data_IF_848932505312
#
_entry.id   IF_848932505312
#
_cell.length_a   1.000
_cell.length_b   1.000
_cell.length_c   1.000
_cell.angle_alpha   90.00
_cell.angle_beta   90.00
_cell.angle_gamma   90.00
#
_symmetry.space_group_name_H-M   'P 1'
#
loop_
_entity.id
_entity.type
_entity.pdbx_description
1 polymer ?
#
# COMPACT_ATOMS: atom_id res chain seq x y z
N UNK A 1 3.53 -0.88 -6.95
CA UNK A 1 2.44 0.29 -7.49
C UNK A 1 1.33 0.08 -6.05
N UNK A 2 0.42 0.80 -5.76
CA UNK A 2 -0.87 1.01 -5.52
C UNK A 2 -1.61 1.24 -6.07
N UNK A 3 -3.38 1.11 -5.84
CA UNK A 3 -4.42 1.49 -5.72
C UNK A 3 -5.29 1.54 -4.38
N UNK A 4 -6.32 2.40 -4.41
CA UNK A 4 -7.81 3.05 -3.28
C UNK A 4 -8.76 3.30 -4.33
N UNK A 5 -9.84 1.90 -3.68
CA UNK A 5 -10.91 2.55 -4.08
C UNK A 5 -12.13 2.59 -3.33
N UNK A 6 -12.65 3.15 -3.44
CA UNK A 6 -14.22 3.51 -2.45
C UNK A 6 -15.54 2.71 -2.99
N UNK A 7 -16.07 2.00 -1.71
CA UNK A 7 -16.97 1.20 -2.23
C UNK A 7 -18.41 1.63 -1.46
N UNK A 8 -17.88 2.91 -0.97
CA UNK A 8 -19.40 3.53 -0.36
C UNK A 8 -19.64 3.63 1.39
N UNK A 9 -20.63 4.06 1.61
CA UNK A 9 -20.72 4.42 3.24
C UNK A 9 -18.85 4.58 4.08
N UNK A 10 -18.43 5.08 3.81
CA UNK A 10 -17.16 4.92 4.02
C UNK A 10 -16.15 3.88 3.97
N UNK A 11 -16.62 2.98 3.34
CA UNK A 11 -15.46 1.47 3.03
C UNK A 11 -14.96 2.04 1.72
N UNK A 12 -13.80 1.77 2.23
CA UNK A 12 -12.31 1.50 0.92
C UNK A 12 -12.02 0.29 0.79
N UNK A 13 -11.13 0.29 -0.05
CA UNK A 13 -10.47 -0.97 -0.86
C UNK A 13 -9.12 -0.65 -1.06
N UNK A 14 -7.73 -0.98 -0.76
CA UNK A 14 -6.45 -0.62 -1.25
C UNK A 14 -5.89 -1.47 -1.34
N UNK A 15 -5.29 -1.28 -2.11
CA UNK A 15 -4.19 -2.82 -3.04
C UNK A 15 -3.40 -2.20 -3.35
N UNK A 16 -1.86 -3.42 -3.64
CA UNK A 16 -1.09 -2.98 -4.45
C UNK A 16 -0.12 -4.12 -4.38
N UNK A 17 1.17 -3.92 -4.96
CA UNK A 17 2.35 -5.52 -5.23
C UNK A 17 3.71 -4.74 -5.28
N UNK A 18 4.47 -5.79 -5.20
CA UNK A 18 6.23 -5.62 -5.94
C UNK A 18 6.35 -6.83 -6.65
N UNK A 19 6.88 -6.52 -7.67
CA UNK A 19 6.90 -7.46 -8.41
C UNK A 19 8.89 -7.46 -8.44
N UNK A 20 9.43 -8.38 -8.83
CA UNK A 20 10.77 -8.41 -9.18
C UNK A 20 11.27 -9.24 -10.57
N UNK A 21 12.21 -8.90 -11.01
CA UNK A 21 12.39 -9.56 -12.62
C UNK A 21 12.96 -10.69 -12.58
N UNK A 22 12.96 -11.26 -10.97
CA UNK A 22 13.55 -12.65 -11.10
C UNK A 22 13.23 -13.12 -9.93
N UNK A 23 13.17 -14.45 -9.53
CA UNK A 23 13.23 -14.79 -7.71
C UNK A 23 13.98 -14.48 -7.14
N UNK A 24 13.27 -13.78 -5.92
CA UNK A 24 14.68 -13.29 -4.73
C UNK A 24 14.60 -13.90 -3.55
N UNK A 25 15.43 -14.20 -2.89
CA UNK A 25 15.38 -14.72 -1.71
C UNK A 25 13.83 -13.56 -0.85
N UNK A 26 13.74 -12.48 -0.19
CA UNK A 26 12.67 -11.91 0.01
C UNK A 26 12.02 -10.88 -0.80
N UNK A 27 10.90 -10.75 -0.63
CA UNK A 27 10.05 -9.76 -1.40
C UNK A 27 8.81 -9.59 -0.39
N UNK A 28 8.51 -7.87 -0.53
CA UNK A 28 7.65 -7.27 0.55
C UNK A 28 6.80 -5.91 -0.42
N UNK A 29 5.56 -5.96 -0.17
CA UNK A 29 4.46 -4.77 0.18
C UNK A 29 4.35 -4.18 1.63
N UNK A 30 4.42 -3.11 1.61
CA UNK A 30 3.87 -2.84 2.60
C UNK A 30 2.89 -1.55 2.67
N UNK A 31 1.50 -2.28 2.56
CA UNK A 31 0.76 -0.94 2.21
C UNK A 31 -0.10 -0.16 3.25
N UNK A 32 -0.26 1.13 3.56
CA UNK A 32 -0.32 2.49 4.17
C UNK A 32 -2.29 2.85 3.90
N UNK A 33 -2.93 3.17 4.14
CA UNK A 33 -3.86 4.10 4.35
C UNK A 33 -3.48 5.99 5.04
N UNK A 34 -3.41 6.60 4.11
CA UNK A 34 -3.39 7.81 4.42
C UNK A 34 -4.11 8.86 4.75
N UNK A 35 -3.90 9.96 5.68
CA UNK A 35 -5.62 10.32 5.60
C UNK A 35 -4.88 12.28 5.31
N UNK A 36 -5.05 12.74 4.40
CA UNK A 36 -5.25 14.20 4.64
C UNK A 36 -5.36 15.03 5.98
N UNK A 37 -5.11 15.93 6.91
CA UNK A 37 -5.31 16.66 8.17
C UNK A 37 -5.57 18.05 7.68
N UNK A 38 -4.90 18.43 6.02
CA UNK A 38 -5.74 20.03 5.59
C UNK A 38 -4.14 20.78 5.75
N UNK A 39 -2.86 20.17 5.49
CA UNK A 39 -1.92 20.37 5.43
C UNK A 39 -0.87 19.12 5.16
N UNK A 40 -0.61 17.92 5.59
CA UNK A 40 -0.24 16.87 5.55
C UNK A 40 -0.93 15.85 5.14
N UNK A 41 -0.85 14.64 4.44
CA UNK A 41 -0.98 13.10 4.21
C UNK A 41 0.19 12.53 5.41
N UNK A 42 -1.09 11.86 6.38
CA UNK A 42 -0.80 11.32 7.34
C UNK A 42 -0.96 9.88 7.86
N UNK A 43 -0.05 9.10 7.55
CA UNK A 43 -0.09 7.78 7.89
C UNK A 43 -0.97 7.13 9.13
N UNK A 44 -2.22 6.00 8.92
CA UNK A 44 -3.64 6.20 9.99
C UNK A 44 -2.98 4.72 9.99
N UNK A 45 -2.73 3.70 9.33
CA UNK A 45 -2.87 2.27 9.16
C UNK A 45 -1.66 1.71 8.38
N UNK A 46 -0.90 0.84 8.64
CA UNK A 46 -0.27 -0.18 7.67
C UNK A 46 -0.28 -1.72 7.73
N UNK A 47 -0.45 -2.46 6.40
CA UNK A 47 -0.31 -3.69 6.43
C UNK A 47 0.83 -4.35 5.63
N UNK A 48 1.54 -5.02 6.27
CA UNK A 48 2.65 -5.98 5.63
C UNK A 48 2.02 -7.42 4.57
N UNK A 49 2.79 -7.46 3.92
CA UNK A 49 2.36 -8.53 2.83
C UNK A 49 3.96 -8.98 2.09
N UNK A 50 4.38 -10.22 2.67
CA UNK A 50 5.79 -10.50 2.15
C UNK A 50 5.74 -12.27 1.55
N UNK A 51 6.86 -12.42 0.95
CA UNK A 51 7.04 -13.77 0.47
C UNK A 51 8.55 -14.05 0.53
N UNK A 52 8.61 -15.25 0.48
CA UNK A 52 10.45 -15.85 0.78
C UNK A 52 9.97 -16.42 -0.62
N UNK A 53 11.61 -16.55 -1.11
CA UNK A 53 12.00 -16.85 -2.74
C UNK A 53 11.01 -17.22 -3.35
N UNK A 54 10.39 -15.84 -3.94
CA UNK A 54 9.19 -15.01 -4.78
C UNK A 54 10.01 -13.77 -5.42
N UNK A 55 9.08 -13.93 -6.66
CA UNK A 55 9.24 -12.92 -8.00
C UNK A 55 8.21 -11.77 -7.67
N UNK A 56 6.97 -12.41 -6.67
CA UNK A 56 5.86 -11.59 -6.16
C UNK A 56 5.10 -11.15 -5.42
N UNK A 57 4.56 -10.14 -5.05
CA UNK A 57 3.73 -10.28 -3.71
C UNK A 57 3.00 -9.25 -3.88
N UNK A 58 1.60 -9.31 -3.83
CA UNK A 58 0.53 -8.15 -3.88
C UNK A 58 -0.62 -8.82 -2.14
N UNK A 59 -0.76 -7.25 -1.97
CA UNK A 59 -1.88 -7.31 -1.13
C UNK A 59 -2.95 -6.35 -1.13
N UNK A 60 -4.32 -6.93 -0.38
CA UNK A 60 -5.23 -5.63 -0.47
C UNK A 60 -5.65 -5.81 0.87
N UNK A 61 -6.60 -4.79 1.10
CA UNK A 61 -7.18 -4.55 2.16
C UNK A 61 -8.38 -3.40 2.24
N UNK A 62 -9.71 -4.52 2.78
CA UNK A 62 -10.85 -3.66 2.78
C UNK A 62 -10.50 -3.18 4.86
N UNK A 63 -11.41 -1.73 4.77
CA UNK A 63 -11.23 -0.97 5.93
C UNK A 63 -12.40 0.04 5.83
N UNK A 64 -13.11 0.08 6.66
CA UNK A 64 -14.03 1.07 7.15
C UNK A 64 -12.97 2.66 7.70
N UNK A 65 -13.59 3.73 7.39
CA UNK A 65 -13.10 4.90 7.73
C UNK A 65 -14.00 6.17 8.07
N UNK A 66 -13.27 6.64 8.57
CA UNK A 66 -14.36 8.32 9.42
C UNK A 66 -14.60 8.63 7.98
N UNK A 67 -16.23 9.52 7.61
CA UNK A 67 -16.18 9.86 6.11
C UNK A 67 -16.08 11.53 6.53
N UNK A 68 -15.82 12.56 5.71
CA UNK A 68 -15.88 14.00 5.79
C UNK A 68 -14.31 14.23 5.35
N UNK A 69 -13.44 13.06 5.27
CA UNK A 69 -12.12 13.19 4.94
C UNK A 69 -11.53 12.58 3.57
N UNK A 70 -10.03 13.11 3.12
CA UNK A 70 -9.81 12.46 1.76
C UNK A 70 -8.59 11.56 2.49
N UNK A 71 -8.37 10.38 1.95
CA UNK A 71 -7.58 9.41 2.14
C UNK A 71 -6.77 9.08 0.55
N UNK A 72 -5.90 8.34 0.42
CA UNK A 72 -4.50 8.13 -0.20
C UNK A 72 -4.09 6.54 -0.02
N UNK A 73 -3.87 5.27 -0.69
CA UNK A 73 -3.03 4.59 -0.45
C UNK A 73 -1.61 5.25 -0.64
N UNK A 74 -0.82 4.63 -0.01
CA UNK A 74 1.14 4.31 0.17
C UNK A 74 1.45 3.21 -0.03
N UNK A 75 2.31 3.08 -1.19
CA UNK A 75 2.83 1.55 -0.44
C UNK A 75 4.58 1.76 -0.60
N UNK A 76 5.02 0.86 0.57
CA UNK A 76 6.88 0.64 0.38
C UNK A 76 6.76 -0.69 -0.12
N UNK A 77 7.97 -0.68 -1.18
CA UNK A 77 8.09 -1.64 -1.97
C UNK A 77 9.78 -2.13 -1.02
N UNK A 78 9.91 -3.29 -1.34
CA UNK A 78 11.02 -3.68 -0.72
C UNK A 78 11.49 -5.31 -1.45
N UNK A 79 12.66 -5.60 -1.46
CA UNK A 79 12.92 -6.83 -2.03
C UNK A 79 14.46 -7.09 -1.46
N UNK A 80 14.90 -8.31 -0.88
CA UNK A 80 16.25 -8.58 -0.79
C UNK A 80 17.09 -9.82 -1.66
N UNK A 81 18.04 -9.84 -1.87
CA UNK A 81 18.64 -11.11 -2.95
C UNK A 81 20.26 -11.17 -2.56
N UNK A 82 20.16 -12.03 -1.90
CA UNK A 82 21.87 -12.21 -1.84
C UNK A 82 22.50 -11.43 -1.04
N UNK A 83 21.81 -10.44 -0.09
CA UNK A 83 21.95 -9.84 1.03
C UNK A 83 21.98 -8.02 0.36
N UNK A 84 21.65 -8.30 -0.92
CA UNK A 84 21.58 -6.96 -2.02
C UNK A 84 19.98 -6.39 -1.26
N UNK A 85 19.77 -5.02 -0.76
CA UNK A 85 18.43 -4.53 -0.92
C UNK A 85 18.34 -3.54 -2.31
N UNK A 86 16.60 -3.86 -2.17
CA UNK A 86 16.03 -3.05 -3.39
C UNK A 86 14.82 -1.75 -2.49
N UNK A 87 14.68 -0.83 -2.61
CA UNK A 87 13.49 -0.13 -1.96
C UNK A 87 12.61 0.89 -2.88
N UNK A 88 11.66 0.86 -2.86
CA UNK A 88 10.79 2.01 -3.58
C UNK A 88 9.82 2.54 -2.86
N UNK A 89 8.82 3.83 -2.85
CA UNK A 89 7.46 3.74 -2.55
C UNK A 89 6.65 3.77 -3.85
N UNK A 90 5.44 4.12 -4.20
CA UNK A 90 4.40 4.29 -4.57
C UNK A 90 2.89 5.41 -3.53
N UNK A 91 2.67 5.59 -4.47
CA UNK A 91 1.31 6.78 -3.97
C UNK A 91 -0.27 6.16 -5.20
N UNK A 92 -1.29 6.10 -4.63
CA UNK A 92 -2.45 5.64 -5.08
C UNK A 92 -2.77 7.52 -5.41
N UNK A 93 -4.13 7.99 -6.44
CA UNK A 93 -4.69 8.89 -6.21
C UNK A 93 -5.35 8.96 -4.75
N UNK A 94 -6.02 10.21 -5.04
CA UNK A 94 -6.59 10.13 -3.33
C UNK A 94 -8.74 10.11 -3.63
N UNK A 95 -9.34 9.59 -2.51
CA UNK A 95 -10.43 9.63 -3.15
C UNK A 95 -11.31 10.67 -1.52
N UNK A 96 -12.36 11.27 -1.67
CA UNK A 96 -13.01 11.78 -0.34
C UNK A 96 -14.19 10.94 -0.27
N UNK A 97 -13.98 10.66 0.83
CA UNK A 97 -15.21 9.41 1.56
C UNK A 97 -16.52 10.37 2.15
N UNK A 98 -17.24 10.29 1.75
CA UNK A 98 -18.88 10.99 1.86
C UNK A 98 -19.61 10.41 3.10
#
# INVERSE_FOLDING_TARGET
MCDINYAGDGYLNITGFTQARQTVDYIMVRLYLQRWDGSNWVDMASWPFERYAGSYVAGAKDLQVTKGYYYRAKAAHGLTENGYNESASSYSGYIYTN
#
